data_IF_099355749753
#
_entry.id   IF_099355749753
#
_cell.length_a   1.000
_cell.length_b   1.000
_cell.length_c   1.000
_cell.angle_alpha   90.00
_cell.angle_beta   90.00
_cell.angle_gamma   90.00
#
_symmetry.space_group_name_H-M   'P 1'
#
loop_
_entity.id
_entity.type
_entity.pdbx_description
1 polymer ?
#
# COMPACT_ATOMS: atom_id res chain seq x y z
N UNK A 1 31.93 2.93 -0.26
CA UNK A 1 30.31 2.82 -0.29
C UNK A 1 29.58 1.51 -0.31
N UNK A 2 28.80 0.93 0.46
CA UNK A 2 27.80 -0.26 0.33
C UNK A 2 26.81 -0.09 -0.61
N UNK A 3 26.74 -1.33 -1.12
CA UNK A 3 25.75 -1.30 -2.57
C UNK A 3 24.53 -1.12 -2.26
N UNK A 4 24.05 -1.02 -1.44
CA UNK A 4 22.89 -0.88 -0.53
C UNK A 4 22.96 0.53 -0.90
N UNK A 5 23.38 1.65 -0.40
CA UNK A 5 23.67 2.87 -0.30
C UNK A 5 23.63 3.31 -1.81
N UNK A 6 24.39 2.91 -2.66
CA UNK A 6 24.32 2.99 -4.18
C UNK A 6 22.38 3.17 -4.77
N UNK A 7 22.10 1.59 -4.05
CA UNK A 7 20.46 1.71 -4.53
C UNK A 7 19.58 2.52 -3.73
N UNK A 8 19.60 2.98 -2.57
CA UNK A 8 18.74 3.98 -1.92
C UNK A 8 19.06 5.01 -2.45
N UNK A 9 20.41 5.67 -2.56
CA UNK A 9 20.43 7.34 -3.64
C UNK A 9 19.65 7.19 -5.03
N UNK A 10 20.14 6.07 -5.89
CA UNK A 10 19.48 5.72 -7.00
C UNK A 10 17.39 6.14 -7.05
N UNK A 11 17.04 5.64 -6.29
CA UNK A 11 15.76 5.19 -5.51
C UNK A 11 15.37 6.69 -5.43
N UNK A 12 16.02 7.51 -4.57
CA UNK A 12 15.72 8.72 -4.20
C UNK A 12 15.77 9.90 -5.18
N UNK A 13 16.80 9.90 -5.98
CA UNK A 13 17.06 10.54 -7.15
C UNK A 13 15.98 10.63 -7.75
N UNK A 14 15.85 9.10 -8.08
CA UNK A 14 14.51 8.82 -9.12
C UNK A 14 13.14 9.33 -8.51
N UNK A 15 12.63 8.90 -7.42
CA UNK A 15 11.62 9.90 -6.70
C UNK A 15 11.71 11.22 -7.16
N UNK A 16 12.77 11.64 -6.34
CA UNK A 16 13.10 13.36 -6.70
C UNK A 16 12.99 13.97 -8.48
N UNK A 17 13.57 13.20 -9.03
CA UNK A 17 13.68 13.72 -10.54
C UNK A 17 11.96 13.74 -10.94
N UNK A 18 11.11 12.50 -10.73
CA UNK A 18 9.74 12.24 -10.90
C UNK A 18 8.53 13.36 -10.32
N UNK A 19 9.39 13.59 -8.84
CA UNK A 19 8.72 14.71 -8.25
C UNK A 19 8.65 15.89 -8.66
N UNK A 20 9.88 16.19 -9.08
CA UNK A 20 10.29 17.92 -9.99
C UNK A 20 9.29 17.91 -11.59
N UNK A 21 9.50 16.60 -12.11
CA UNK A 21 8.24 16.84 -13.27
C UNK A 21 7.01 16.63 -13.89
N UNK A 22 6.79 16.19 -12.39
CA UNK A 22 5.04 16.38 -12.02
C UNK A 22 4.35 17.25 -11.45
N UNK A 23 5.44 18.43 -10.77
CA UNK A 23 5.19 19.76 -10.06
C UNK A 23 4.34 20.90 -11.01
N UNK A 24 4.56 20.87 -12.18
CA UNK A 24 3.78 20.74 -13.01
C UNK A 24 2.48 20.76 -13.50
N UNK A 25 2.24 19.79 -13.63
CA UNK A 25 1.02 19.03 -14.02
C UNK A 25 0.24 18.59 -13.39
N UNK A 26 -0.64 18.86 -12.91
CA UNK A 26 -1.87 18.54 -12.78
C UNK A 26 -2.29 17.47 -11.44
N UNK A 27 -3.28 18.88 -10.34
CA UNK A 27 -3.83 17.92 -9.39
C UNK A 27 -4.65 16.45 -10.19
N UNK A 28 -5.52 16.91 -11.43
CA UNK A 28 -6.30 16.26 -11.62
C UNK A 28 -5.62 15.42 -12.29
N UNK A 29 -4.62 15.02 -13.28
CA UNK A 29 -3.53 13.67 -13.61
C UNK A 29 -3.18 12.97 -12.42
N UNK A 30 -2.47 13.42 -11.21
CA UNK A 30 -2.26 12.78 -10.20
C UNK A 30 -3.16 11.96 -9.42
N UNK A 31 -4.62 12.75 -8.99
CA UNK A 31 -5.42 12.19 -8.79
C UNK A 31 -5.86 10.94 -9.29
N UNK A 32 -6.08 10.94 -10.75
CA UNK A 32 -6.68 9.74 -11.91
C UNK A 32 -5.41 8.66 -11.64
N UNK A 33 -4.60 9.12 -11.66
CA UNK A 33 -2.73 8.03 -11.40
C UNK A 33 -3.14 7.53 -10.04
N UNK A 34 -2.98 8.13 -9.17
CA UNK A 34 -3.57 7.18 -8.05
C UNK A 34 -4.48 6.65 -7.73
N UNK A 35 -6.05 6.88 -8.43
CA UNK A 35 -6.70 6.08 -8.04
C UNK A 35 -6.43 4.60 -9.55
N UNK A 36 -5.82 4.55 -10.48
CA UNK A 36 -5.75 3.59 -11.31
C UNK A 36 -4.57 3.08 -10.27
N UNK A 37 -3.37 3.24 -9.86
CA UNK A 37 -2.38 2.56 -9.14
C UNK A 37 -2.76 2.05 -7.71
N UNK A 38 -3.89 2.64 -6.88
CA UNK A 38 -4.88 2.38 -5.84
C UNK A 38 -5.56 1.16 -6.71
N UNK A 39 -6.19 1.19 -7.73
CA UNK A 39 -7.32 -0.30 -8.47
C UNK A 39 -6.45 -1.25 -8.63
N UNK A 40 -5.15 -0.89 -9.50
CA UNK A 40 -4.51 -2.37 -9.90
C UNK A 40 -3.96 -2.52 -8.94
N UNK A 41 -3.27 -2.22 -7.91
CA UNK A 41 -2.64 -2.30 -6.84
C UNK A 41 -3.60 -3.69 -5.89
N UNK A 42 -4.93 -2.77 -5.84
CA UNK A 42 -6.42 -3.07 -5.14
C UNK A 42 -6.41 -4.54 -5.58
N UNK A 43 -6.39 -4.99 -7.03
CA UNK A 43 -6.84 -5.65 -7.60
C UNK A 43 -5.87 -7.01 -7.69
N UNK A 44 -4.41 -6.48 -7.58
CA UNK A 44 -3.34 -7.31 -7.33
C UNK A 44 -3.26 -8.13 -5.95
N UNK A 45 -3.54 -7.41 -5.25
CA UNK A 45 -3.39 -7.62 -4.04
C UNK A 45 -4.19 -8.04 -2.85
N UNK A 46 -5.47 -7.71 -3.19
CA UNK A 46 -6.39 -7.93 -2.63
C UNK A 46 -6.80 -9.02 -2.81
N UNK A 47 -6.56 -10.13 -1.45
CA UNK A 47 -7.24 -11.34 -1.16
C UNK A 47 -8.44 -11.90 -1.65
N UNK A 48 -7.83 -12.45 -2.98
CA UNK A 48 -9.37 -13.02 -3.78
C UNK A 48 -10.56 -13.66 -2.95
N UNK A 49 -10.80 -13.45 -1.69
CA UNK A 49 -11.68 -14.44 -0.31
C UNK A 49 -10.92 -15.53 -0.52
N UNK A 50 -9.58 -16.05 -1.06
CA UNK A 50 -9.54 -17.24 -0.95
C UNK A 50 -9.00 -17.34 0.37
N UNK A 51 -8.78 -16.81 1.57
CA UNK A 51 -8.38 -16.51 2.75
C UNK A 51 -9.06 -15.90 3.66
N UNK A 52 -10.04 -16.23 4.78
CA UNK A 52 -10.20 -16.17 5.81
C UNK A 52 -9.96 -15.02 6.16
N UNK A 53 -10.14 -13.53 7.05
CA UNK A 53 -9.98 -12.56 7.71
C UNK A 53 -8.97 -13.19 8.83
N UNK A 54 -8.88 -14.48 9.60
CA UNK A 54 -8.24 -14.78 10.71
C UNK A 54 -6.57 -15.32 10.07
N UNK A 55 -6.80 -16.12 8.80
CA UNK A 55 -5.61 -16.55 8.44
C UNK A 55 -5.06 -15.41 7.65
N UNK A 56 -5.62 -13.88 7.08
CA UNK A 56 -4.83 -13.09 6.70
C UNK A 56 -4.19 -12.52 7.68
N UNK A 57 -4.92 -12.31 8.85
CA UNK A 57 -3.98 -11.78 9.93
C UNK A 57 -2.78 -12.28 10.18
N UNK A 58 -2.85 -13.53 10.73
CA UNK A 58 -2.03 -14.56 10.72
C UNK A 58 -0.43 -14.30 9.59
N UNK A 59 -0.44 -14.57 8.98
CA UNK A 59 0.13 -13.92 7.64
C UNK A 59 1.10 -12.81 7.90
N UNK A 60 0.69 -11.83 8.54
CA UNK A 60 1.13 -10.44 8.79
C UNK A 60 1.83 -10.69 10.19
N UNK A 61 1.88 -11.50 11.25
CA UNK A 61 2.38 -11.87 12.32
C UNK A 61 0.67 -10.79 13.49
N UNK A 62 -0.16 -10.86 13.06
CA UNK A 62 -1.03 -10.32 13.52
C UNK A 62 -2.55 -10.94 14.11
N UNK A 63 -3.14 -10.90 15.48
CA UNK A 63 -4.03 -11.51 15.47
C UNK A 63 -5.33 -10.43 15.59
N UNK A 64 -6.69 -11.01 14.95
CA UNK A 64 -7.61 -10.47 14.97
C UNK A 64 -8.48 -10.26 16.81
N UNK A 65 -8.86 -9.02 17.01
CA UNK A 65 -8.88 -8.76 18.28
C UNK A 65 -10.15 -9.54 18.56
N UNK A 66 -10.04 -10.66 19.59
CA UNK A 66 -10.92 -11.81 20.63
C UNK A 66 -11.56 -10.36 21.63
N UNK A 67 -12.85 -10.35 21.24
CA UNK A 67 -14.09 -9.65 22.07
C UNK A 67 -13.89 -10.14 23.22
N UNK A 68 -13.60 -10.37 24.34
CA UNK A 68 -14.15 -10.96 25.88
C UNK A 68 -15.13 -10.22 26.34
N UNK A 69 -16.27 -10.12 25.95
CA UNK A 69 -17.40 -9.71 26.45
C UNK A 69 -18.54 -9.37 25.23
N UNK A 70 -19.50 -9.85 24.56
CA UNK A 70 -20.48 -9.68 24.11
C UNK A 70 -20.80 -8.20 23.84
N UNK A 71 -20.38 -7.39 23.36
CA UNK A 71 -20.67 -5.99 23.13
C UNK A 71 -20.25 -5.17 22.13
N UNK A 72 -20.54 -5.47 21.33
CA UNK A 72 -20.35 -4.59 19.60
C UNK A 72 -18.95 -5.15 18.41
N UNK A 73 -19.20 -5.70 17.53
CA UNK A 73 -19.28 -5.59 16.26
C UNK A 73 -20.72 -5.89 15.47
N UNK A 74 -21.74 -4.80 15.41
CA UNK A 74 -22.81 -4.42 14.34
C UNK A 74 -22.48 -4.39 13.21
N UNK A 75 -22.59 -4.85 12.26
CA UNK A 75 -22.13 -5.05 10.66
C UNK A 75 -22.26 -3.04 10.02
#
# INVERSE_FOLDING_TARGET
MNLAAVILLLVLLRVLYQSRLYGSLRVGSFLCQLYDVTSALHQEFHGKGERSVEKSAGLVGLQLPHQPGGKGWEP
#
